data_IF_550184069454
#
_entry.id   IF_550184069454
#
_cell.length_a   1.000
_cell.length_b   1.000
_cell.length_c   1.000
_cell.angle_alpha   90.00
_cell.angle_beta   90.00
_cell.angle_gamma   90.00
#
_symmetry.space_group_name_H-M   'P 1'
#
loop_
_entity.id
_entity.type
_entity.pdbx_description
1 polymer ?
#
# COMPACT_ATOMS: atom_id res chain seq x y z
N UNK A 1 -35.98 4.98 -6.79
CA UNK A 1 -34.84 4.28 -5.72
C UNK A 1 -33.77 4.01 -6.15
N UNK A 2 -32.75 4.83 -7.38
CA UNK A 2 -32.15 4.56 -8.31
C UNK A 2 -30.77 5.88 -8.15
N UNK A 3 -30.60 6.23 -7.24
CA UNK A 3 -29.74 7.87 -7.24
C UNK A 3 -29.16 7.19 -5.73
N UNK A 4 -29.96 6.66 -4.84
CA UNK A 4 -28.80 5.86 -2.78
C UNK A 4 -27.79 5.26 -3.98
N UNK A 5 -28.36 4.04 -4.83
CA UNK A 5 -27.15 2.97 -5.36
C UNK A 5 -25.97 3.54 -5.74
N UNK A 6 -26.14 4.63 -6.60
CA UNK A 6 -24.95 4.92 -7.86
C UNK A 6 -23.96 5.98 -6.56
N UNK A 7 -24.64 6.73 -5.60
CA UNK A 7 -24.17 7.25 -4.87
C UNK A 7 -22.90 6.27 -3.69
N UNK A 8 -24.04 5.58 -3.15
CA UNK A 8 -23.36 4.22 -2.58
C UNK A 8 -21.82 3.79 -3.00
N UNK A 9 -22.03 3.03 -4.35
CA UNK A 9 -21.25 2.18 -4.93
C UNK A 9 -19.95 3.71 -5.07
N UNK A 10 -20.44 4.24 -5.79
CA UNK A 10 -19.35 5.63 -6.16
C UNK A 10 -18.94 6.77 -5.33
N UNK A 11 -19.75 6.66 -4.10
CA UNK A 11 -19.09 7.59 -3.43
C UNK A 11 -18.12 6.95 -2.28
N UNK A 12 -18.36 5.25 -2.04
CA UNK A 12 -17.23 4.43 -1.53
C UNK A 12 -15.94 3.81 -1.67
N UNK A 13 -16.23 3.76 -3.62
CA UNK A 13 -14.84 3.74 -4.26
C UNK A 13 -14.34 5.30 -4.25
N UNK A 14 -14.68 6.53 -4.17
CA UNK A 14 -13.90 7.98 -3.84
C UNK A 14 -13.50 8.23 -2.56
N UNK A 15 -14.31 7.06 -1.43
CA UNK A 15 -14.34 7.96 -0.34
C UNK A 15 -12.54 6.51 0.15
N UNK A 16 -12.97 5.17 -0.46
CA UNK A 16 -11.18 4.63 -0.37
C UNK A 16 -10.40 5.12 -1.16
N UNK A 17 -10.89 5.79 -2.17
CA UNK A 17 -9.72 6.57 -2.86
C UNK A 17 -9.00 7.79 -2.08
N UNK A 18 -10.05 8.55 -1.66
CA UNK A 18 -9.70 10.12 -0.84
C UNK A 18 -9.00 9.04 0.23
N UNK A 19 -9.12 8.71 0.93
CA UNK A 19 -8.28 7.76 2.59
C UNK A 19 -7.18 7.51 2.09
N UNK A 20 -6.96 6.45 1.03
CA UNK A 20 -5.69 5.97 0.69
C UNK A 20 -4.70 7.28 0.02
N UNK A 21 -5.62 8.08 -0.65
CA UNK A 21 -4.85 9.86 -0.57
C UNK A 21 -3.81 10.38 0.32
N UNK A 22 -5.25 10.67 1.51
CA UNK A 22 -5.07 11.13 2.94
C UNK A 22 -3.45 10.34 4.07
N UNK A 23 -3.83 9.16 3.61
CA UNK A 23 -2.81 8.03 4.21
C UNK A 23 -1.95 8.41 3.64
N UNK A 24 -1.42 8.02 2.00
CA UNK A 24 0.11 8.84 1.46
C UNK A 24 0.39 9.79 1.68
N UNK A 25 -0.23 10.58 1.98
CA UNK A 25 0.05 12.69 2.56
C UNK A 25 0.71 12.10 3.84
N UNK A 26 -0.03 11.61 4.87
CA UNK A 26 0.12 11.60 5.88
C UNK A 26 1.80 11.04 6.25
N UNK A 27 1.58 9.83 5.59
CA UNK A 27 3.13 9.51 5.49
C UNK A 27 4.17 9.78 5.70
N UNK A 28 3.65 10.78 3.75
CA UNK A 28 5.20 11.91 3.78
C UNK A 28 5.50 12.81 4.35
N UNK A 29 4.25 13.32 5.09
CA UNK A 29 4.21 14.17 6.33
C UNK A 29 4.85 14.01 7.36
N UNK A 30 4.85 12.54 7.98
CA UNK A 30 5.22 12.99 8.91
C UNK A 30 7.43 12.23 8.77
N UNK A 31 7.19 11.85 7.79
CA UNK A 31 8.63 11.77 7.58
C UNK A 31 9.73 12.76 6.73
N UNK A 32 8.64 14.26 6.01
CA UNK A 32 9.33 15.47 6.01
C UNK A 32 9.60 16.07 7.37
N UNK A 33 8.54 16.12 7.84
CA UNK A 33 9.08 16.97 9.73
C UNK A 33 10.07 15.70 10.35
N UNK A 34 10.58 14.51 10.03
CA UNK A 34 10.97 14.06 10.73
C UNK A 34 12.53 14.53 9.85
N UNK A 35 12.94 14.26 8.69
CA UNK A 35 13.99 14.94 8.22
C UNK A 35 14.00 16.27 8.25
N UNK A 36 13.15 16.89 8.96
CA UNK A 36 13.33 18.75 8.75
C UNK A 36 14.38 18.56 10.78
N UNK A 37 13.78 18.07 11.03
CA UNK A 37 14.25 18.02 13.03
C UNK A 37 15.40 17.58 13.00
N UNK A 38 16.36 17.14 12.10
CA UNK A 38 17.51 16.54 12.29
C UNK A 38 18.49 17.32 11.29
N UNK A 39 19.77 18.25 12.29
CA UNK A 39 20.30 19.01 12.13
C UNK A 39 20.95 18.47 10.75
N UNK A 40 21.63 17.30 10.68
CA UNK A 40 22.60 16.96 9.38
C UNK A 40 22.08 16.35 8.10
N UNK A 41 20.78 16.72 7.85
CA UNK A 41 20.39 17.08 6.10
C UNK A 41 20.42 16.07 5.63
N UNK A 42 20.65 14.63 6.28
CA UNK A 42 20.71 13.26 5.61
C UNK A 42 20.61 12.19 6.96
N UNK A 43 19.54 11.67 7.10
CA UNK A 43 19.07 10.72 7.81
C UNK A 43 19.87 9.65 7.36
N UNK A 44 20.87 8.49 7.99
CA UNK A 44 21.56 7.66 8.13
C UNK A 44 21.85 7.48 6.89
N UNK A 45 22.91 8.87 5.92
CA UNK A 45 23.22 8.88 4.79
C UNK A 45 22.41 8.44 3.56
N UNK A 46 21.10 8.75 3.50
CA UNK A 46 20.36 8.67 2.69
C UNK A 46 20.00 10.06 2.08
N UNK A 47 19.64 10.48 0.64
CA UNK A 47 19.16 11.61 0.66
C UNK A 47 17.39 11.60 0.35
N UNK A 48 17.06 13.17 0.78
CA UNK A 48 15.55 13.06 0.35
C UNK A 48 15.01 12.33 -0.88
N UNK A 49 15.76 12.27 -1.50
CA UNK A 49 15.22 11.52 -3.04
C UNK A 49 15.23 10.12 -2.93
N UNK A 50 16.03 9.43 -2.01
CA UNK A 50 15.82 8.34 -1.77
C UNK A 50 15.02 7.85 -0.93
N UNK A 51 14.78 8.35 0.30
CA UNK A 51 13.63 8.20 1.20
C UNK A 51 12.43 8.32 0.80
N UNK A 52 12.24 9.36 -0.51
CA UNK A 52 10.48 9.04 -1.22
C UNK A 52 10.37 7.75 -1.89
N UNK A 53 11.53 7.48 -2.69
CA UNK A 53 11.28 5.71 -3.48
C UNK A 53 11.40 4.74 -2.07
N UNK A 54 12.11 4.92 -0.82
CA UNK A 54 11.55 3.95 0.18
C UNK A 54 10.16 4.40 0.85
N UNK A 55 9.72 5.39 1.15
CA UNK A 55 7.93 5.34 1.26
C UNK A 55 7.19 4.78 0.29
N UNK A 56 7.39 5.16 -0.88
CA UNK A 56 6.96 4.37 -1.86
C UNK A 56 6.81 2.75 -1.90
N UNK A 57 7.86 1.99 -1.68
CA UNK A 57 8.30 0.52 -1.53
C UNK A 57 7.69 0.29 -0.55
N UNK A 58 7.63 1.16 0.50
CA UNK A 58 6.89 0.38 2.09
C UNK A 58 5.04 0.74 2.05
N UNK A 59 4.85 1.63 1.32
CA UNK A 59 3.70 2.08 0.87
C UNK A 59 2.56 1.11 -0.06
N UNK A 60 3.64 0.80 -1.21
CA UNK A 60 2.71 -0.10 -1.76
C UNK A 60 3.02 -1.95 -0.72
N UNK A 61 3.99 -2.06 -0.10
CA UNK A 61 3.68 -3.41 0.56
C UNK A 61 3.13 -3.19 1.78
N UNK A 62 2.34 -1.82 2.59
CA UNK A 62 1.47 -1.63 3.34
C UNK A 62 0.15 -2.26 2.54
N UNK A 63 0.09 -1.75 1.41
CA UNK A 63 -1.31 -2.51 0.72
C UNK A 63 -1.71 -3.61 0.53
N UNK A 64 0.08 -4.47 -0.09
CA UNK A 64 -0.34 -5.70 -0.71
C UNK A 64 -0.77 -6.54 0.70
N UNK A 65 -0.28 -6.49 1.81
CA UNK A 65 -0.62 -6.80 3.50
C UNK A 65 -2.08 -6.57 3.91
N UNK A 66 -2.74 -5.29 3.55
CA UNK A 66 -3.96 -4.79 3.46
C UNK A 66 -5.30 -5.96 2.90
N UNK A 67 -5.41 -6.76 2.25
CA UNK A 67 -5.70 -7.71 1.67
C UNK A 67 -6.84 -7.99 2.77
N UNK A 68 -8.45 -7.66 3.00
CA UNK A 68 -9.06 -8.73 3.77
C UNK A 68 -9.83 -9.53 3.39
N UNK A 69 -9.34 -10.88 2.95
CA UNK A 69 -9.91 -11.48 1.76
C UNK A 69 -10.49 -13.03 3.00
N UNK A 70 -10.30 -12.63 4.20
CA UNK A 70 -10.49 -13.76 5.38
C UNK A 70 -12.27 -13.30 6.11
N UNK A 71 -12.68 -11.89 6.11
CA UNK A 71 -14.01 -11.58 6.11
C UNK A 71 -14.88 -11.57 4.95
N UNK A 72 -14.56 -12.11 3.94
CA UNK A 72 -15.95 -12.05 2.69
C UNK A 72 -16.04 -13.65 2.85
N UNK A 73 -14.92 -14.52 3.39
CA UNK A 73 -15.04 -15.85 3.47
C UNK A 73 -15.92 -15.98 4.43
N UNK A 74 -15.49 -15.51 5.07
CA UNK A 74 -16.50 -15.96 7.03
C UNK A 74 -18.17 -15.48 6.72
N UNK A 75 -18.42 -14.62 5.98
CA UNK A 75 -19.50 -13.88 5.90
C UNK A 75 -20.73 -15.10 5.05
N UNK A 76 -19.72 -15.55 3.82
CA UNK A 76 -20.65 -16.71 3.31
C UNK A 76 -20.69 -17.83 4.08
N UNK A 77 -19.93 -17.83 4.90
CA UNK A 77 -19.92 -19.29 5.54
C UNK A 77 -21.13 -19.51 6.42
N UNK A 78 -20.90 -17.92 7.41
CA UNK A 78 -22.27 -17.88 8.31
C UNK A 78 -23.27 -18.01 6.97
N UNK A 79 -23.70 -17.48 6.27
CA UNK A 79 -24.79 -16.79 4.74
C UNK A 79 -25.30 -18.28 4.57
N UNK A 80 -24.37 -19.35 4.33
CA UNK A 80 -24.70 -21.17 3.88
C UNK A 80 -24.85 -21.24 2.42
N UNK A 81 -24.33 -20.13 2.11
CA UNK A 81 -24.49 -19.83 0.65
C UNK A 81 -23.19 -20.67 -0.39
N UNK A 82 -21.98 -21.19 0.77
CA UNK A 82 -20.53 -21.77 0.29
C UNK A 82 -21.46 -23.42 -0.08
N UNK A 83 -22.22 -23.94 0.83
CA UNK A 83 -23.12 -24.77 0.33
C UNK A 83 -23.68 -25.32 -1.76
N UNK A 84 -23.88 -24.15 -1.32
CA UNK A 84 -24.46 -23.97 -3.36
C UNK A 84 -22.74 -24.12 -3.96
N UNK A 85 -21.87 -23.62 -3.67
CA UNK A 85 -20.74 -23.29 -4.66
C UNK A 85 -19.74 -24.89 -4.56
N UNK A 86 -20.50 -25.24 -3.37
CA UNK A 86 -19.68 -27.14 -3.34
C UNK A 86 -20.53 -27.87 -4.07
N UNK A 87 -21.61 -27.72 -4.61
CA UNK A 87 -22.22 -28.82 -5.60
C UNK A 87 -22.05 -28.62 -6.90
N UNK A 88 -21.18 -27.55 -7.44
CA UNK A 88 -20.67 -26.92 -8.94
C UNK A 88 -19.60 -27.97 -8.94
N UNK A 89 -19.37 -28.21 -9.87
CA UNK A 89 -18.09 -29.35 -10.51
C UNK A 89 -17.07 -28.32 -11.30
N UNK A 90 -16.89 -27.61 -10.01
CA UNK A 90 -15.64 -26.30 -10.04
C UNK A 90 -14.80 -26.26 -8.52
N UNK A 91 -13.57 -26.26 -8.84
CA UNK A 91 -12.60 -26.19 -7.37
C UNK A 91 -13.30 -25.08 -6.66
N UNK A 92 -13.82 -24.91 -5.75
CA UNK A 92 -13.88 -23.82 -4.66
C UNK A 92 -12.77 -22.77 -4.72
N UNK A 93 -11.45 -23.66 -4.18
CA UNK A 93 -10.03 -23.03 -3.96
C UNK A 93 -9.49 -22.04 -5.19
N UNK A 94 -9.92 -22.84 -6.17
CA UNK A 94 -9.44 -21.83 -7.30
C UNK A 94 -10.32 -20.70 -7.92
N UNK A 95 -11.10 -20.79 -7.53
CA UNK A 95 -12.30 -19.99 -8.27
C UNK A 95 -11.87 -18.62 -6.54
N UNK A 96 -11.57 -19.35 -5.87
CA UNK A 96 -11.26 -18.23 -4.74
C UNK A 96 -10.15 -17.13 -5.10
N UNK A 97 -9.08 -17.83 -5.25
CA UNK A 97 -7.61 -18.02 -5.53
C UNK A 97 -7.49 -17.04 -6.39
N UNK A 98 -8.41 -17.33 -7.80
CA UNK A 98 -8.75 -16.39 -8.80
C UNK A 98 -9.76 -14.54 -8.40
N UNK A 99 -10.41 -14.83 -7.33
CA UNK A 99 -11.23 -13.53 -7.30
C UNK A 99 -9.94 -12.83 -6.11
N UNK A 100 -9.33 -13.33 -5.31
CA UNK A 100 -8.34 -12.48 -4.07
C UNK A 100 -7.31 -12.00 -5.50
N UNK A 101 -6.86 -12.99 -6.45
CA UNK A 101 -5.87 -12.21 -7.44
C UNK A 101 -6.35 -11.25 -7.85
N UNK A 102 -7.64 -11.42 -8.71
CA UNK A 102 -8.45 -10.21 -9.38
C UNK A 102 -8.60 -8.87 -8.54
N UNK A 103 -8.86 -9.33 -7.27
CA UNK A 103 -9.17 -7.81 -6.23
C UNK A 103 -7.65 -7.03 -5.91
N UNK A 104 -6.52 -7.85 -5.36
CA UNK A 104 -5.44 -7.64 -4.73
C UNK A 104 -4.12 -6.72 -6.41
N UNK A 105 -4.71 -6.97 -7.15
CA UNK A 105 -4.15 -6.78 -8.85
C UNK A 105 -5.38 -5.27 -8.95
N UNK A 106 -5.89 -5.62 -8.93
CA UNK A 106 -6.82 -4.25 -9.16
C UNK A 106 -6.62 -3.50 -8.25
N UNK A 107 -6.68 -3.36 -6.82
CA UNK A 107 -6.22 -2.98 -5.64
C UNK A 107 -4.89 -2.11 -5.94
N UNK A 108 -4.07 -3.07 -6.07
CA UNK A 108 -2.35 -2.94 -5.95
C UNK A 108 -2.40 -1.77 -7.34
N UNK A 109 -2.93 -2.16 -8.80
CA UNK A 109 -2.90 -0.76 -9.72
C UNK A 109 -3.55 0.61 -9.48
N UNK A 110 -4.60 0.66 -8.78
CA UNK A 110 -5.44 2.34 -8.29
C UNK A 110 -3.83 2.13 -7.15
N UNK A 111 -3.70 1.46 -6.41
CA UNK A 111 -2.82 2.90 -5.10
C UNK A 111 -1.55 2.93 -5.83
N UNK A 112 -0.86 1.73 -7.02
CA UNK A 112 0.04 2.46 -7.71
C UNK A 112 0.27 3.59 -8.11
N UNK A 113 -1.36 3.52 -9.13
CA UNK A 113 -1.46 5.04 -10.34
C UNK A 113 -1.40 6.39 -8.91
N UNK A 114 -2.28 5.54 -7.86
CA UNK A 114 -2.50 7.22 -7.25
C UNK A 114 -1.12 7.52 -6.29
N UNK A 115 -0.31 6.34 -6.23
CA UNK A 115 1.09 7.03 -5.50
C UNK A 115 2.20 7.31 -6.31
N UNK A 116 1.82 7.11 -7.95
CA UNK A 116 2.89 7.45 -8.73
C UNK A 116 2.49 8.88 -9.23
N UNK A 117 1.27 9.23 -9.19
CA UNK A 117 1.04 10.66 -9.81
C UNK A 117 1.46 11.55 -8.59
N UNK A 118 1.34 11.29 -7.12
CA UNK A 118 1.68 11.68 -5.88
C UNK A 118 3.13 12.35 -5.59
N UNK A 119 4.26 10.82 -6.18
CA UNK A 119 5.46 11.02 -6.23
C UNK A 119 5.81 12.08 -7.28
N UNK A 120 5.29 12.35 -8.84
CA UNK A 120 5.29 12.99 -9.72
C UNK A 120 4.88 14.52 -8.81
N UNK A 121 3.91 14.86 -8.65
CA UNK A 121 3.40 15.99 -8.45
C UNK A 121 4.41 16.61 -7.13
N UNK A 122 5.19 15.16 -6.28
CA UNK A 122 6.41 15.75 -4.90
C UNK A 122 7.37 16.15 -5.22
N UNK A 123 7.99 16.01 -7.09
CA UNK A 123 9.04 16.16 -7.28
C UNK A 123 10.35 14.83 -8.01
N UNK A 124 9.66 13.90 -8.14
CA UNK A 124 10.34 12.63 -9.14
C UNK A 124 11.38 11.96 -7.91
N UNK A 125 11.33 11.05 -8.73
CA UNK A 125 12.42 9.89 -7.53
C UNK A 125 13.67 9.74 -8.77
N UNK A 126 14.79 9.77 -7.98
CA UNK A 126 16.01 9.37 -8.56
C UNK A 126 15.87 8.00 -7.84
N UNK A 127 16.14 6.50 -8.62
CA UNK A 127 16.15 5.12 -8.26
C UNK A 127 17.36 5.06 -7.34
N UNK A 128 17.48 4.49 -5.58
CA UNK A 128 18.25 4.24 -5.13
C UNK A 128 19.12 3.30 -5.87
N UNK A 129 20.96 3.91 -6.19
CA UNK A 129 21.78 2.86 -6.76
C UNK A 129 21.88 2.27 -5.44
N UNK A 130 22.13 0.85 -5.68
CA UNK A 130 23.10 -0.23 -4.08
C UNK A 130 24.13 0.72 -3.41
N UNK A 131 24.30 0.52 -2.44
CA UNK A 131 25.06 0.71 -1.53
C UNK A 131 26.64 -0.08 -2.49
N UNK A 132 27.63 0.16 -2.81
CA UNK A 132 28.93 -0.36 -2.86
C UNK A 132 28.86 -1.09 -1.52
N UNK A 133 29.18 -2.54 -2.16
CA UNK A 133 29.98 -3.29 -0.82
C UNK A 133 31.48 -2.84 -0.43
N UNK A 134 31.63 -1.94 0.52
CA UNK A 134 32.96 -1.18 0.72
C UNK A 134 32.88 0.24 1.86
N UNK A 135 31.86 0.50 2.66
CA UNK A 135 31.86 1.54 3.42
C UNK A 135 31.41 1.16 5.14
N UNK A 136 32.51 0.98 5.89
CA UNK A 136 32.53 1.16 7.11
C UNK A 136 31.01 1.35 7.93
N UNK A 137 31.28 0.18 8.70
CA UNK A 137 30.03 -0.27 9.82
C UNK A 137 30.39 0.71 10.65
N UNK A 138 30.31 2.15 10.65
CA UNK A 138 30.03 3.18 12.04
C UNK A 138 28.84 3.67 12.60
N UNK A 139 27.70 3.27 11.92
CA UNK A 139 26.41 3.81 12.76
C UNK A 139 25.98 2.88 13.72
N UNK A 140 27.13 1.46 13.93
CA UNK A 140 26.55 0.47 14.58
C UNK A 140 27.22 0.67 15.76
N UNK A 141 28.11 1.69 16.63
CA UNK A 141 28.62 1.80 17.68
C UNK A 141 27.56 2.95 18.49
N UNK A 142 27.26 3.91 17.89
CA UNK A 142 25.81 4.97 18.20
C UNK A 142 24.74 4.11 19.32
N UNK A 143 24.43 2.98 18.87
CA UNK A 143 23.17 2.31 19.21
C UNK A 143 23.59 1.15 20.20
N UNK A 144 24.80 1.22 20.68
CA UNK A 144 25.06 0.03 21.75
C UNK A 144 25.86 1.31 23.13
N UNK A 145 24.69 1.93 23.27
CA UNK A 145 25.41 2.67 24.33
C UNK A 145 23.73 3.06 25.38
#
# INVERSE_FOLDING_TARGET
MAWSTVLVYRGEFLLQLAGVAVQTVALFAVWRALFAADPGGEMAGLSWEQMKAYLFVAFLTGTLLSGFTDGQIAIRVLDGSVALDLVRPIDYQLARFAESVGYLVGELFVVAVMGSVLLVAFGGCRFPTPPRPGCSCSVCSRWCR
#
